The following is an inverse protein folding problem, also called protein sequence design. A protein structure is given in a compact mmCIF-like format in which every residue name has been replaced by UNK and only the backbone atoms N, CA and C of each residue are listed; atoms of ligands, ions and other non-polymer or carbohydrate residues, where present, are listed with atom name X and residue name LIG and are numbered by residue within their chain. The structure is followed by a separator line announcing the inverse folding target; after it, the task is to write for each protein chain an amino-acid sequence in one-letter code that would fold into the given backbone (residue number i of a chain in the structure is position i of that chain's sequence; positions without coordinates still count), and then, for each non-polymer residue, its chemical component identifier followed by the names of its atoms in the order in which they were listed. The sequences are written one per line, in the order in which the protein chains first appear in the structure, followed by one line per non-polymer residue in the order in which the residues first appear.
data_IF_675535059468
#
_entry.id   IF_675535059468
#
_cell.length_a   1.000
_cell.length_b   1.000
_cell.length_c   1.000
_cell.angle_alpha   90.00
_cell.angle_beta   90.00
_cell.angle_gamma   90.00
#
_symmetry.space_group_name_H-M   'P 1'
#
loop_
_entity.id
_entity.type
_entity.pdbx_description
1 polymer ?
#
# COMPACT_ATOMS: atom_id res chain seq x y z
N UNK A 1 7.46 56.82 -17.12
CA UNK A 1 8.68 56.53 -16.41
C UNK A 1 7.28 55.34 -15.41
N UNK A 2 7.34 54.73 -15.24
CA UNK A 2 6.41 53.14 -14.89
C UNK A 2 7.51 52.52 -14.01
N UNK A 3 7.66 52.93 -12.50
CA UNK A 3 8.05 52.45 -10.94
C UNK A 3 7.08 51.20 -11.14
N UNK A 4 7.55 49.66 -11.35
CA UNK A 4 7.55 48.53 -10.94
C UNK A 4 8.54 48.12 -9.96
N UNK A 5 6.81 47.96 -8.51
CA UNK A 5 7.22 47.55 -6.81
C UNK A 5 6.75 46.37 -7.49
N UNK A 6 8.10 45.86 -7.28
CA UNK A 6 8.29 44.46 -7.38
C UNK A 6 8.50 44.25 -5.68
N UNK A 7 7.41 43.57 -5.40
CA UNK A 7 6.56 42.54 -4.03
C UNK A 7 6.82 41.18 -4.60
N UNK A 8 8.12 41.21 -3.52
CA UNK A 8 8.57 40.28 -2.92
C UNK A 8 8.01 39.81 -1.82
N UNK A 9 6.74 39.02 -2.44
CA UNK A 9 6.28 38.34 -1.17
C UNK A 9 7.57 37.36 -0.29
N UNK A 10 7.69 37.93 0.50
CA UNK A 10 8.34 36.87 1.86
C UNK A 10 8.15 35.55 1.76
N UNK A 11 8.25 34.76 0.70
CA UNK A 11 8.21 33.15 1.12
C UNK A 11 8.08 32.81 2.78
N UNK A 12 7.14 32.44 3.14
CA UNK A 12 7.10 32.06 4.80
C UNK A 12 7.53 30.74 5.05
N UNK A 13 8.76 30.65 5.61
CA UNK A 13 9.38 29.60 5.44
C UNK A 13 8.91 28.65 6.88
N UNK A 14 8.71 27.69 6.51
CA UNK A 14 8.45 26.93 7.59
C UNK A 14 9.32 27.22 9.13
N UNK A 15 8.83 27.18 10.27
CA UNK A 15 9.23 27.96 11.25
C UNK A 15 9.45 26.40 12.30
N UNK A 16 10.60 26.33 13.09
CA UNK A 16 11.07 25.22 13.56
C UNK A 16 11.78 26.03 15.03
N UNK A 17 11.36 25.18 15.96
CA UNK A 17 11.77 25.54 17.46
C UNK A 17 11.96 24.10 17.83
N UNK A 18 12.83 23.92 18.56
CA UNK A 18 13.27 23.17 19.38
C UNK A 18 13.20 23.33 20.83
N UNK A 19 12.27 22.81 21.90
CA UNK A 19 11.46 22.45 22.86
C UNK A 19 12.15 21.50 23.44
N UNK A 20 12.36 21.28 25.09
CA UNK A 20 12.66 20.48 25.91
C UNK A 20 10.95 20.02 26.30
N UNK A 21 10.45 19.09 26.44
CA UNK A 21 9.34 18.05 27.20
C UNK A 21 9.57 17.40 27.81
N UNK A 22 8.81 17.56 29.61
CA UNK A 22 9.14 16.22 30.69
C UNK A 22 8.34 15.37 30.40
N UNK A 23 8.40 14.04 30.36
CA UNK A 23 7.52 13.16 30.26
C UNK A 23 6.49 13.34 31.48
N UNK A 24 6.72 13.94 32.59
CA UNK A 24 5.75 14.37 33.10
C UNK A 24 4.47 15.66 32.56
N UNK A 25 5.02 16.35 31.85
CA UNK A 25 3.91 17.16 30.63
C UNK A 25 3.88 16.18 29.56
N UNK A 26 4.20 15.10 29.01
CA UNK A 26 3.66 14.87 27.62
C UNK A 26 2.60 13.50 28.39
N UNK A 27 3.06 12.95 29.60
CA UNK A 27 2.03 11.81 30.16
C UNK A 27 0.56 12.55 30.36
N UNK A 28 0.87 13.75 30.92
CA UNK A 28 -0.77 14.83 31.44
C UNK A 28 -1.27 14.36 30.42
N UNK A 29 -2.37 14.29 31.18
CA UNK A 29 -4.15 13.90 30.29
C UNK A 29 -3.89 12.63 29.35
N UNK A 30 -3.24 11.60 28.90
CA UNK A 30 -2.73 11.15 28.32
C UNK A 30 -4.42 9.95 28.24
N UNK A 31 -4.82 9.36 27.11
CA UNK A 31 -5.60 8.54 26.82
C UNK A 31 -5.20 7.93 25.41
N UNK A 32 -5.41 6.81 25.32
CA UNK A 32 -5.23 5.83 24.55
C UNK A 32 -6.50 5.20 24.13
N UNK A 33 -7.74 5.48 22.86
CA UNK A 33 -8.78 5.12 22.78
C UNK A 33 -8.68 4.89 21.26
N UNK A 34 -9.24 3.58 21.21
CA UNK A 34 -8.49 2.78 19.84
C UNK A 34 -9.10 2.62 18.77
N UNK A 35 -10.81 3.93 18.80
CA UNK A 35 -11.22 4.17 18.20
C UNK A 35 -10.91 5.75 17.45
N UNK A 36 -10.75 6.68 18.74
CA UNK A 36 -10.84 7.86 18.92
C UNK A 36 -9.19 8.58 18.68
N UNK A 37 -8.24 7.78 18.29
CA UNK A 37 -6.87 8.10 18.62
C UNK A 37 -6.35 8.47 20.21
N UNK A 38 -4.60 8.53 19.71
CA UNK A 38 -4.39 8.74 21.67
C UNK A 38 -3.79 10.10 21.04
N UNK A 39 -4.00 10.63 22.32
CA UNK A 39 -3.90 12.12 23.02
C UNK A 39 -3.10 12.17 24.05
N UNK A 40 -2.39 12.94 24.32
CA UNK A 40 -1.35 14.00 25.68
C UNK A 40 -1.27 14.98 25.52
N UNK A 41 -0.08 15.40 26.66
CA UNK A 41 0.13 17.03 26.53
C UNK A 41 -1.00 17.92 27.34
N UNK A 42 -1.56 17.10 28.43
CA UNK A 42 -2.93 18.03 28.33
C UNK A 42 -3.93 18.20 27.41
N UNK A 43 -4.07 17.01 26.27
CA UNK A 43 -4.76 16.68 25.07
C UNK A 43 -4.30 17.58 24.54
N UNK A 44 -3.78 18.77 24.39
CA UNK A 44 -3.27 19.14 23.13
C UNK A 44 -2.19 18.58 22.44
N UNK A 45 -1.75 17.50 22.40
CA UNK A 45 -1.18 16.74 22.05
C UNK A 45 -1.88 15.56 21.06
N UNK A 46 -1.99 15.15 19.64
CA UNK A 46 -2.45 14.11 18.97
C UNK A 46 -1.11 13.37 18.99
N UNK A 47 -1.00 12.21 19.62
CA UNK A 47 -0.07 10.98 19.63
C UNK A 47 -0.12 10.36 18.25
N UNK A 48 -1.31 10.27 18.03
CA UNK A 48 -1.73 9.23 16.94
C UNK A 48 -2.76 9.79 16.08
N UNK A 49 -2.46 10.83 14.94
CA UNK A 49 -3.16 11.47 13.85
C UNK A 49 -4.05 10.80 13.16
N UNK A 50 -4.85 10.65 12.93
CA UNK A 50 -5.90 9.61 11.68
C UNK A 50 -5.07 9.41 10.40
N UNK A 51 -4.59 9.90 10.07
CA UNK A 51 -3.41 9.20 8.88
C UNK A 51 -2.28 8.52 8.93
N UNK A 52 -1.82 8.50 10.71
CA UNK A 52 -0.72 7.51 10.80
C UNK A 52 -1.08 6.40 11.08
N UNK A 53 -0.63 5.17 10.99
CA UNK A 53 -1.05 3.54 11.29
C UNK A 53 -0.89 3.38 12.68
N UNK A 54 -1.67 2.18 13.15
CA UNK A 54 -1.56 1.85 14.28
C UNK A 54 -0.88 1.58 14.91
N UNK A 55 -0.41 1.90 16.41
CA UNK A 55 1.00 1.12 17.37
C UNK A 55 1.17 -0.06 17.44
N UNK A 56 2.31 -0.18 16.76
CA UNK A 56 2.93 -1.90 16.55
C UNK A 56 3.94 -2.21 17.01
N UNK A 57 4.38 -1.15 18.20
CA UNK A 57 5.89 -1.96 19.22
C UNK A 57 5.83 -3.14 19.98
N UNK A 58 6.80 -4.46 19.54
CA UNK A 58 7.02 -5.14 20.08
C UNK A 58 7.30 -5.08 21.62
N UNK A 59 7.24 -5.95 22.49
CA UNK A 59 7.99 -5.61 24.00
C UNK A 59 9.02 -5.40 23.99
N UNK A 60 10.39 -5.88 23.02
CA UNK A 60 11.70 -5.28 23.18
C UNK A 60 12.08 -4.16 22.45
N UNK A 61 11.08 -3.47 21.57
CA UNK A 61 11.06 -1.97 21.27
C UNK A 61 10.68 -0.95 22.17
N UNK A 62 9.63 -1.26 23.33
CA UNK A 62 9.00 -0.72 23.86
C UNK A 62 9.82 -0.53 25.48
N UNK A 63 10.22 -1.77 25.45
CA UNK A 63 11.16 -1.99 26.50
C UNK A 63 12.96 -1.44 26.59
N UNK A 64 13.38 -1.27 25.53
CA UNK A 64 14.61 -0.38 24.51
C UNK A 64 14.19 1.22 25.14
N UNK A 65 13.09 1.77 24.85
CA UNK A 65 12.59 3.12 25.27
C UNK A 65 12.76 2.91 26.89
N UNK A 66 12.06 2.62 27.60
CA UNK A 66 12.03 2.52 28.89
C UNK A 66 13.20 2.44 29.81
N UNK A 67 14.37 1.66 29.28
CA UNK A 67 15.91 1.24 29.34
C UNK A 67 16.62 2.54 29.17
N UNK A 68 16.09 3.35 28.41
CA UNK A 68 16.69 4.22 28.02
C UNK A 68 16.84 5.49 29.03
N UNK A 69 15.47 5.66 28.95
CA UNK A 69 14.91 6.60 29.90
C UNK A 69 15.14 6.70 31.40
N UNK A 70 15.39 5.11 31.91
CA UNK A 70 15.95 4.77 33.39
C UNK A 70 17.41 4.78 33.47
N UNK A 71 18.26 5.08 32.41
CA UNK A 71 19.28 5.24 32.68
C UNK A 71 19.84 6.24 32.18
N UNK A 72 18.77 7.69 31.97
CA UNK A 72 18.75 9.09 31.63
C UNK A 72 19.77 9.08 30.40
N UNK A 73 20.01 8.13 29.43
CA UNK A 73 20.25 8.28 28.07
C UNK A 73 19.76 8.92 27.22
N UNK A 74 20.47 9.65 26.23
CA UNK A 74 19.61 10.74 25.75
C UNK A 74 18.62 9.61 24.37
N UNK A 75 17.24 9.95 24.13
CA UNK A 75 16.44 9.64 23.27
C UNK A 75 16.67 10.47 21.99
N UNK A 76 16.55 10.05 20.56
CA UNK A 76 16.25 10.28 19.29
C UNK A 76 15.01 11.50 19.83
N UNK A 77 15.58 12.93 19.08
CA UNK A 77 14.50 13.91 19.05
C UNK A 77 12.98 13.45 18.27
N UNK A 78 12.08 13.66 18.84
CA UNK A 78 11.13 13.72 18.20
C UNK A 78 10.28 15.29 17.44
N UNK A 79 9.56 15.46 16.74
CA UNK A 79 8.85 16.06 15.60
C UNK A 79 7.14 15.96 16.07
N UNK A 80 7.14 17.39 16.05
CA UNK A 80 5.73 17.31 16.67
C UNK A 80 5.69 19.01 15.25
N UNK A 81 3.92 18.94 14.48
CA UNK A 81 3.49 19.75 13.41
C UNK A 81 2.63 20.77 14.68
N UNK A 82 2.62 22.14 14.52
CA UNK A 82 1.66 22.78 15.39
C UNK A 82 0.06 22.73 14.19
N UNK A 83 -0.90 22.27 14.39
CA UNK A 83 -2.19 23.19 13.72
C UNK A 83 -2.70 24.35 13.77
N UNK A 84 -3.67 24.59 12.78
CA UNK A 84 -4.27 25.90 12.86
C UNK A 84 -5.27 26.41 14.01
N UNK A 85 -5.59 25.52 15.13
CA UNK A 85 -6.18 25.68 16.12
C UNK A 85 -4.93 25.61 17.49
N UNK A 86 -4.03 25.46 17.43
CA UNK A 86 -2.73 26.18 17.91
C UNK A 86 -2.40 24.43 19.16
N UNK A 87 -3.12 23.58 18.59
CA UNK A 87 -2.83 22.04 19.24
C UNK A 87 -1.65 21.23 18.38
N UNK A 88 -0.83 20.28 18.56
CA UNK A 88 -0.11 19.19 18.34
C UNK A 88 -0.11 18.52 17.46
N UNK A 89 0.36 17.86 16.78
CA UNK A 89 0.40 16.55 16.33
C UNK A 89 2.17 15.59 15.91
N UNK A 90 2.33 14.49 16.70
CA UNK A 90 3.23 14.07 16.28
C UNK A 90 3.70 13.18 15.09
N UNK A 91 4.48 14.08 14.28
CA UNK A 91 5.29 13.69 13.43
C UNK A 91 5.71 12.61 12.88
N UNK A 92 7.37 12.98 13.96
CA UNK A 92 8.01 11.55 14.43
C UNK A 92 8.24 11.60 15.50
N UNK A 93 8.48 9.66 15.74
CA UNK A 93 8.70 9.36 17.73
C UNK A 93 6.99 9.43 18.33
N UNK A 94 6.29 8.52 17.52
CA UNK A 94 4.91 8.61 17.82
C UNK A 94 5.17 7.29 18.60
N UNK A 95 5.84 6.17 18.29
CA UNK A 95 6.09 4.83 19.03
C UNK A 95 6.70 4.87 20.23
N UNK A 96 8.07 5.77 20.47
CA UNK A 96 8.39 6.02 21.53
C UNK A 96 7.32 7.18 22.84
N UNK A 97 6.63 7.85 22.08
CA UNK A 97 5.89 8.66 23.01
C UNK A 97 4.65 7.55 23.63
N UNK A 98 3.99 6.65 22.32
CA UNK A 98 2.96 5.96 23.35
C UNK A 98 3.22 5.07 24.32
N UNK A 99 4.81 4.12 24.14
CA UNK A 99 5.54 3.67 25.00
C UNK A 99 5.99 4.32 26.51
N UNK A 100 6.11 5.66 26.54
CA UNK A 100 6.65 6.45 27.33
C UNK A 100 4.97 6.68 28.13
N UNK A 101 3.88 6.72 27.48
CA UNK A 101 2.93 7.20 28.13
C UNK A 101 2.01 6.14 28.58
N UNK A 102 2.21 4.99 27.94
CA UNK A 102 1.73 3.74 28.59
C UNK A 102 2.21 3.05 29.61
N UNK A 103 3.81 3.43 29.72
CA UNK A 103 4.62 2.84 31.08
C UNK A 103 3.69 3.47 32.01
N UNK A 104 4.36 5.04 32.42
CA UNK A 104 3.85 5.70 33.41
C UNK A 104 2.60 5.93 33.81
N UNK A 105 1.73 4.89 32.81
CA UNK A 105 -0.22 5.22 32.92
C UNK A 105 -0.27 3.70 33.43
N UNK A 106 1.26 2.87 33.97
CA UNK A 106 0.60 1.21 33.84
C UNK A 106 0.25 0.07 33.38
N UNK A 107 0.38 0.51 31.71
CA UNK A 107 -0.53 -0.67 31.09
C UNK A 107 0.69 -1.41 31.23
N UNK A 108 1.74 -1.39 31.54
CA UNK A 108 3.02 -2.45 31.22
C UNK A 108 3.85 -2.66 32.57
N UNK A 109 4.72 -3.74 32.57
CA UNK A 109 5.97 -4.10 33.62
C UNK A 109 7.37 -3.43 32.50
N UNK A 110 8.18 -2.87 33.19
CA UNK A 110 9.69 -3.20 32.98
C UNK A 110 10.27 -3.81 33.62
N UNK A 111 11.17 -4.43 33.51
CA UNK A 111 11.76 -5.58 34.33
C UNK A 111 10.85 -6.17 35.59
N UNK A 112 9.86 -6.76 35.05
CA UNK A 112 8.95 -7.40 36.33
C UNK A 112 8.11 -5.74 37.49
N UNK A 113 8.49 -4.35 36.28
CA UNK A 113 7.69 -3.52 37.50
C UNK A 113 7.54 -2.77 36.76
N UNK A 114 6.14 -2.86 37.44
CA UNK A 114 5.23 -1.04 37.01
C UNK A 114 5.76 0.03 37.58
N UNK A 115 5.25 1.55 36.93
CA UNK A 115 5.65 2.63 37.14
C UNK A 115 5.06 2.56 38.63
N UNK A 116 3.87 2.34 38.65
CA UNK A 116 3.35 2.83 40.16
C UNK A 116 4.00 2.06 41.34
N UNK A 117 5.01 0.60 41.02
CA UNK A 117 5.50 0.26 42.19
C UNK A 117 7.07 0.56 42.14
N UNK A 118 7.46 1.36 41.22
CA UNK A 118 8.85 2.46 41.19
C UNK A 118 8.91 3.24 42.93
N UNK A 119 10.01 3.29 43.60
CA UNK A 119 10.69 4.11 44.53
C UNK A 119 10.14 5.77 44.11
N UNK A 120 10.16 6.48 44.74
CA UNK A 120 9.68 8.00 44.77
C UNK A 120 11.00 8.82 44.09
N UNK A 121 12.21 8.46 43.99
CA UNK A 121 12.91 8.99 43.70
C UNK A 121 12.91 8.61 42.36
N UNK A 122 12.83 7.37 41.67
CA UNK A 122 12.72 6.56 40.27
C UNK A 122 11.59 7.27 39.73
N UNK A 123 10.76 7.60 40.39
CA UNK A 123 9.09 7.95 39.59
C UNK A 123 9.68 9.49 38.95
N UNK A 124 10.21 10.42 40.22
CA UNK A 124 10.61 11.39 39.87
C UNK A 124 11.43 11.75 38.55
N UNK A 125 12.63 10.92 38.59
CA UNK A 125 13.65 10.63 37.74
C UNK A 125 12.99 10.57 36.14
N UNK A 126 12.33 9.55 36.00
CA UNK A 126 11.26 9.43 34.60
C UNK A 126 10.90 10.58 34.64
N UNK A 127 9.95 11.17 35.21
CA UNK A 127 8.53 12.26 35.17
C UNK A 127 9.39 13.84 35.03
N UNK A 128 10.47 13.72 35.52
CA UNK A 128 11.55 14.93 35.15
C UNK A 128 12.35 14.99 33.80
N UNK A 129 12.11 13.35 33.00
CA UNK A 129 13.64 13.35 32.46
C UNK A 129 13.28 14.00 30.89
N UNK A 130 13.54 15.22 30.22
CA UNK A 130 13.87 15.74 28.88
C UNK A 130 13.65 14.75 27.92
N UNK A 131 12.52 15.06 27.03
CA UNK A 131 12.57 14.68 25.27
C UNK A 131 12.74 15.96 24.84
N UNK A 132 13.63 15.95 24.22
CA UNK A 132 13.94 16.93 22.82
C UNK A 132 12.57 16.98 21.74
N UNK A 133 12.31 18.07 21.46
CA UNK A 133 11.17 17.87 20.48
C UNK A 133 11.21 19.44 19.36
N UNK A 134 11.79 19.09 17.99
CA UNK A 134 11.18 19.90 17.30
C UNK A 134 9.60 20.02 16.81
N UNK A 135 9.34 21.41 16.66
CA UNK A 135 8.02 22.31 17.02
C UNK A 135 8.02 23.07 15.95
N UNK A 136 7.32 21.81 14.69
CA UNK A 136 7.25 22.53 12.98
C UNK A 136 5.78 23.41 12.54
N UNK A 137 6.00 24.58 12.49
CA UNK A 137 4.84 25.38 11.92
C UNK A 137 5.44 25.62 10.45
N UNK A 138 4.14 25.85 9.66
CA UNK A 138 4.23 25.84 8.25
C UNK A 138 2.78 25.83 7.36
N UNK A 139 2.75 25.99 6.37
CA UNK A 139 1.46 25.32 5.53
C UNK A 139 1.82 23.57 5.59
N UNK A 140 0.04 23.36 5.16
CA UNK A 140 0.21 21.59 4.98
C UNK A 140 1.07 21.09 3.78
N UNK A 141 1.38 22.19 3.08
CA UNK A 141 2.49 21.35 1.78
C UNK A 141 3.64 21.58 2.67
N UNK A 142 3.93 22.59 3.05
CA UNK A 142 5.40 22.59 3.96
C UNK A 142 5.69 21.37 4.77
N UNK A 143 4.42 21.21 5.71
CA UNK A 143 4.81 20.05 6.51
C UNK A 143 5.14 19.16 5.81
N UNK A 144 3.98 18.46 4.83
CA UNK A 144 4.41 17.21 4.24
C UNK A 144 5.54 16.96 3.38
N UNK A 145 5.93 17.94 3.20
CA UNK A 145 7.44 17.88 2.29
C UNK A 145 8.86 17.69 3.46
N UNK A 146 7.93 18.27 4.33
CA UNK A 146 9.37 18.02 5.49
C UNK A 146 8.86 16.59 6.16
N UNK A 147 7.92 16.10 6.59
CA UNK A 147 7.34 14.85 6.90
C UNK A 147 7.86 14.06 5.59
N UNK A 148 8.01 13.97 4.76
CA UNK A 148 8.34 13.17 3.62
C UNK A 148 10.23 12.42 3.86
N UNK A 149 10.91 13.61 4.14
CA UNK A 149 12.53 14.24 4.40
C UNK A 149 12.74 13.54 5.60
N UNK A 150 12.07 13.60 7.36
CA UNK A 150 12.11 12.78 8.22
C UNK A 150 11.90 11.70 8.36
N UNK A 151 11.34 10.94 7.42
CA UNK A 151 10.63 9.27 7.30
C UNK A 151 12.14 8.34 6.59
N UNK A 152 12.83 9.22 5.93
CA UNK A 152 13.64 8.59 5.62
C UNK A 152 14.59 7.79 6.45
N UNK A 153 14.73 7.96 7.99
CA UNK A 153 15.73 7.05 8.66
C UNK A 153 14.73 6.08 9.26
N UNK A 154 13.52 6.12 9.12
CA UNK A 154 12.57 4.69 9.77
C UNK A 154 11.92 3.93 8.88
N UNK A 155 10.74 3.18 9.30
CA UNK A 155 9.72 2.72 8.38
C UNK A 155 9.19 3.70 7.84
N UNK A 156 9.53 3.64 6.43
CA UNK A 156 9.07 4.64 5.51
C UNK A 156 7.12 4.45 5.59
N UNK A 157 6.59 5.47 5.01
CA UNK A 157 5.23 5.77 5.04
C UNK A 157 5.05 4.85 3.76
N UNK A 158 3.87 4.59 3.98
CA UNK A 158 3.36 4.10 2.00
C UNK A 158 2.83 5.51 1.43
N UNK A 159 2.57 5.10 -0.03
CA UNK A 159 2.29 6.27 -0.60
C UNK A 159 0.90 7.14 0.23
N UNK A 160 -0.24 6.11 0.22
CA UNK A 160 -1.37 6.06 0.97
C UNK A 160 -1.52 6.44 2.18
N UNK A 161 -0.57 6.09 3.42
CA UNK A 161 -0.69 7.06 4.55
C UNK A 161 0.07 8.62 4.17
N UNK A 162 0.69 8.82 3.30
CA UNK A 162 1.34 10.30 2.78
C UNK A 162 0.27 11.05 2.47
N UNK A 163 -1.04 10.50 1.53
CA UNK A 163 -2.11 10.61 0.64
C UNK A 163 -3.52 11.23 1.63
N UNK A 164 -3.30 10.37 2.89
CA UNK A 164 -4.46 10.19 3.86
C UNK A 164 -4.10 11.57 4.98
N UNK A 165 -2.87 12.09 5.08
CA UNK A 165 -2.28 13.51 5.83
C UNK A 165 -2.71 14.66 4.86
N UNK A 166 -2.48 14.67 3.60
CA UNK A 166 -2.92 15.78 2.57
C UNK A 166 -4.66 16.05 2.71
N UNK A 167 -4.92 14.70 2.27
CA UNK A 167 -6.58 15.22 2.85
C UNK A 167 -7.45 14.77 3.57
N UNK A 168 -6.98 15.18 4.45
CA UNK A 168 -7.26 14.48 5.79
C UNK A 168 -8.63 15.55 6.31
N UNK A 169 -9.67 14.75 6.56
CA UNK A 169 -11.00 15.45 6.79
C UNK A 169 -12.07 14.50 7.48
N UNK A 170 -13.19 14.26 7.41
CA UNK A 170 -14.48 13.59 7.69
C UNK A 170 -14.36 12.46 6.83
N UNK A 171 -14.56 12.42 5.30
CA UNK A 171 -14.17 11.20 4.66
C UNK A 171 -13.36 10.29 4.64
N UNK A 172 -11.83 10.69 4.82
CA UNK A 172 -11.07 9.50 5.11
C UNK A 172 -10.57 9.13 5.98
N UNK A 173 -11.32 10.08 7.85
CA UNK A 173 -11.70 9.26 8.83
C UNK A 173 -13.10 8.15 8.72
N UNK A 174 -13.88 8.46 8.19
CA UNK A 174 -14.46 7.32 7.99
C UNK A 174 -14.08 6.29 7.57
N UNK A 175 -13.20 6.47 5.86
CA UNK A 175 -12.96 5.38 5.17
C UNK A 175 -12.15 4.50 5.57
N UNK A 176 -10.91 5.27 6.42
CA UNK A 176 -10.39 4.14 7.41
C UNK A 176 -10.87 3.32 8.52
N UNK A 177 -11.93 3.46 9.11
CA UNK A 177 -12.86 2.32 9.85
C UNK A 177 -13.28 0.77 9.21
N UNK A 178 -13.50 1.55 8.04
CA UNK A 178 -13.71 -0.04 7.25
C UNK A 178 -12.57 -0.38 6.22
N UNK A 179 -11.32 0.79 6.28
CA UNK A 179 -10.04 -0.74 5.30
C UNK A 179 -9.26 -0.68 6.43
N UNK A 180 -8.83 0.29 7.51
CA UNK A 180 -7.32 0.50 7.70
C UNK A 180 -7.06 0.15 9.28
N UNK A 181 -8.02 -0.55 9.92
CA UNK A 181 -7.71 -1.12 10.74
C UNK A 181 -7.28 -3.13 11.10
N UNK A 182 -6.29 -3.44 12.33
CA UNK A 182 -6.09 -4.95 12.29
C UNK A 182 -7.68 -5.30 12.09
N UNK A 183 -7.93 -6.66 11.35
CA UNK A 183 -9.45 -7.10 11.34
C UNK A 183 -10.27 -6.14 11.01
N UNK A 184 -10.44 -5.35 10.06
CA UNK A 184 -11.20 -4.25 9.58
C UNK A 184 -12.15 -5.25 8.85
N UNK A 185 -13.44 -4.49 8.81
CA UNK A 185 -14.52 -5.61 7.55
C UNK A 185 -14.37 -5.60 6.18
N UNK A 186 -13.35 -4.49 5.84
CA UNK A 186 -12.55 -4.71 4.33
C UNK A 186 -11.65 -5.87 4.34
N UNK A 187 -10.92 -6.58 5.41
CA UNK A 187 -10.36 -7.62 5.45
C UNK A 187 -10.38 -8.95 5.57
N UNK A 188 -12.05 -8.97 6.20
CA UNK A 188 -12.93 -10.20 6.36
C UNK A 188 -13.55 -10.23 5.22
N UNK A 189 -13.94 -9.58 4.47
CA UNK A 189 -14.01 -9.78 3.02
C UNK A 189 -13.46 -9.70 1.96
N UNK A 190 -11.83 -8.89 1.69
CA UNK A 190 -11.73 -8.87 0.77
C UNK A 190 -9.91 -9.47 0.68
N UNK A 191 -9.40 -10.14 2.03
CA UNK A 191 -8.10 -10.75 2.62
C UNK A 191 -7.73 -12.25 1.62
N UNK A 192 -8.99 -12.59 0.96
CA UNK A 192 -8.40 -13.40 -0.22
C UNK A 192 -8.09 -12.78 -1.26
N UNK A 193 -8.39 -11.93 -1.57
CA UNK A 193 -8.30 -10.73 -2.96
C UNK A 193 -7.41 -9.96 -2.96
N UNK A 194 -6.95 -9.44 -1.98
CA UNK A 194 -6.43 -8.23 -2.20
C UNK A 194 -4.82 -8.62 -1.59
N UNK A 195 -4.02 -7.91 -1.37
CA UNK A 195 -2.70 -7.87 -1.27
C UNK A 195 -2.21 -7.22 -0.38
N UNK A 196 -1.51 -6.97 0.32
CA UNK A 196 -0.82 -5.89 1.57
C UNK A 196 -1.51 -5.93 2.93
N UNK A 197 -1.91 -5.04 3.61
CA UNK A 197 -1.94 -4.70 5.10
C UNK A 197 -2.66 -3.74 5.03
N UNK A 198 -4.01 -3.86 6.05
CA UNK A 198 -5.46 -2.89 6.50
C UNK A 198 -3.91 -1.41 7.10
N UNK A 199 -3.70 -2.45 8.27
CA UNK A 199 -2.81 -1.15 9.12
C UNK A 199 -1.94 -0.06 8.03
N UNK A 200 -0.74 -0.39 6.86
CA UNK A 200 -0.38 -0.05 6.04
C UNK A 200 -1.06 0.76 4.90
N UNK A 201 -2.66 1.14 5.13
CA UNK A 201 -3.68 1.30 4.23
C UNK A 201 -3.63 0.85 3.07
N UNK A 202 -2.82 -0.13 2.58
CA UNK A 202 -3.12 -0.80 1.41
C UNK A 202 -4.08 -1.25 1.17
N UNK A 203 -5.77 -1.61 1.60
CA UNK A 203 -6.43 -1.98 1.58
C UNK A 203 -7.88 -0.60 1.12
N UNK A 204 -7.31 0.45 1.79
CA UNK A 204 -8.22 1.65 1.25
C UNK A 204 -7.16 2.47 0.13
N UNK A 205 -6.04 1.97 -0.43
CA UNK A 205 -5.74 2.58 -1.11
C UNK A 205 -6.18 1.87 -2.38
N UNK A 206 -5.90 0.34 -2.65
CA UNK A 206 -6.77 -0.10 -3.55
C UNK A 206 -7.79 -0.01 -3.71
N UNK A 207 -8.94 0.12 -3.13
CA UNK A 207 -10.13 0.51 -2.85
C UNK A 207 -10.30 1.29 -3.65
N UNK A 208 -9.60 3.00 -2.89
CA UNK A 208 -9.61 4.46 -3.94
C UNK A 208 -8.79 4.00 -5.46
N UNK A 209 -8.15 3.22 -5.65
CA UNK A 209 -7.85 3.40 -7.10
C UNK A 209 -8.50 2.65 -7.93
N UNK A 210 -9.16 1.47 -7.83
CA UNK A 210 -10.05 1.10 -8.45
C UNK A 210 -11.36 1.60 -8.44
N UNK A 211 -12.21 2.39 -7.46
CA UNK A 211 -13.61 2.86 -8.05
C UNK A 211 -13.08 4.41 -8.39
N UNK A 212 -12.08 4.96 -8.30
CA UNK A 212 -11.03 6.27 -9.31
C UNK A 212 -10.16 5.77 -10.75
N UNK A 213 -10.31 4.94 -10.81
CA UNK A 213 -9.53 4.23 -12.73
C UNK A 213 -8.55 5.04 -12.35
N UNK A 214 -7.33 4.64 -11.23
CA UNK A 214 -6.25 4.95 -11.22
C UNK A 214 -5.98 6.82 -10.95
N UNK A 215 -7.25 7.52 -10.39
CA UNK A 215 -7.11 8.88 -10.40
C UNK A 215 -7.00 8.93 -8.86
N UNK A 216 -6.46 8.37 -8.00
CA UNK A 216 -6.47 8.49 -6.31
C UNK A 216 -6.68 10.13 -6.12
N UNK A 217 -5.36 10.40 -6.42
CA UNK A 217 -5.82 12.11 -5.57
C UNK A 217 -6.54 12.86 -6.07
N UNK A 218 -7.15 12.88 -7.16
CA UNK A 218 -8.38 13.45 -7.79
C UNK A 218 -9.45 12.96 -6.56
N UNK A 219 -9.51 11.80 -6.61
CA UNK A 219 -10.76 11.17 -5.98
C UNK A 219 -10.84 11.81 -4.42
N UNK A 220 -9.58 11.32 -3.78
CA UNK A 220 -9.82 12.07 -2.30
C UNK A 220 -10.04 13.57 -2.37
N UNK A 221 -9.49 14.89 -3.37
CA UNK A 221 -9.88 15.90 -3.30
C UNK A 221 -10.97 16.11 -3.39
N UNK A 222 -11.58 15.70 -4.19
CA UNK A 222 -12.96 15.97 -4.45
C UNK A 222 -13.78 15.22 -3.52
N UNK A 223 -13.79 14.49 -2.50
CA UNK A 223 -14.23 13.51 -1.53
C UNK A 223 -14.12 13.86 -0.19
N UNK A 224 -12.81 14.87 -0.03
CA UNK A 224 -11.96 15.14 1.14
C UNK A 224 -13.26 15.93 2.78
N UNK A 225 -13.97 16.23 1.99
CA UNK A 225 -15.11 16.88 3.20
C UNK A 225 -16.53 16.49 2.81
N UNK A 226 -16.74 15.15 2.38
CA UNK A 226 -17.94 14.61 2.50
C UNK A 226 -18.21 14.13 4.17
N UNK A 227 -19.07 13.99 4.45
CA UNK A 227 -19.14 12.99 5.61
C UNK A 227 -18.72 11.64 6.15
N UNK A 228 -18.86 10.95 5.14
CA UNK A 228 -18.69 9.62 5.09
C UNK A 228 -18.11 8.91 3.96
N UNK A 229 -17.78 7.83 4.15
CA UNK A 229 -16.74 7.27 3.01
C UNK A 229 -17.76 6.00 2.39
N UNK A 230 -18.80 5.58 3.14
CA UNK A 230 -20.14 5.16 2.35
C UNK A 230 -20.07 4.29 1.38
N UNK A 231 -20.00 5.38 0.29
CA UNK A 231 -20.10 5.10 -1.43
C UNK A 231 -18.69 4.06 -1.30
N UNK A 232 -17.32 4.63 -0.95
CA UNK A 232 -16.44 3.70 -1.43
C UNK A 232 -16.34 2.28 -0.17
N UNK A 233 -17.53 1.83 0.71
CA UNK A 233 -17.24 0.83 0.97
C UNK A 233 -18.43 -0.01 0.25
N UNK A 234 -19.34 0.58 0.02
CA UNK A 234 -20.26 0.02 -0.59
C UNK A 234 -20.21 -0.22 -2.41
N UNK A 235 -19.06 0.27 -2.80
CA UNK A 235 -18.25 -0.24 -4.12
C UNK A 235 -17.43 -1.49 -3.95
N UNK A 236 -16.59 -1.52 -2.64
CA UNK A 236 -15.72 -2.48 -2.57
C UNK A 236 -16.28 -3.82 -1.93
N UNK A 237 -17.69 -3.53 -1.57
CA UNK A 237 -18.51 -5.18 -1.21
C UNK A 237 -19.12 -5.21 -2.30
N UNK A 238 -19.46 -4.44 -3.76
CA UNK A 238 -20.05 -4.73 -5.05
C UNK A 238 -18.89 -5.41 -5.49
N UNK A 239 -17.72 -5.28 -5.57
CA UNK A 239 -16.26 -5.93 -6.41
C UNK A 239 -16.68 -7.34 -5.72
N UNK A 240 -16.15 -7.39 -4.57
CA UNK A 240 -15.67 -8.81 -4.08
C UNK A 240 -17.15 -9.49 -4.36
N UNK A 241 -18.56 -8.63 -4.05
CA UNK A 241 -19.67 -9.98 -4.16
C UNK A 241 -19.82 -10.18 -5.69
N UNK A 242 -19.76 -9.10 -6.93
CA UNK A 242 -19.53 -9.70 -8.25
C UNK A 242 -18.24 -10.96 -8.36
N UNK A 243 -17.32 -10.57 -7.69
CA UNK A 243 -16.42 -11.77 -7.61
C UNK A 243 -16.26 -13.09 -7.35
N UNK A 244 -17.29 -13.64 -6.26
CA UNK A 244 -18.07 -14.58 -5.73
C UNK A 244 -18.71 -15.07 -6.35
N UNK A 245 -19.75 -14.50 -7.05
CA UNK A 245 -20.65 -14.61 -8.02
C UNK A 245 -19.93 -14.99 -9.51
N UNK A 246 -19.17 -14.61 -10.31
CA UNK A 246 -18.52 -14.88 -11.19
C UNK A 246 -18.08 -16.01 -11.19
N UNK A 247 -17.14 -16.03 -10.32
CA UNK A 247 -15.68 -16.80 -9.91
C UNK A 247 -16.25 -18.12 -8.61
N UNK A 248 -17.00 -19.07 -8.76
CA UNK A 248 -17.91 -19.13 -7.67
C UNK A 248 -16.87 -20.63 -6.45
N UNK A 249 -15.94 -21.10 -7.45
CA UNK A 249 -14.77 -21.69 -6.66
C UNK A 249 -13.55 -20.87 -6.15
N UNK A 250 -13.36 -20.89 -4.87
CA UNK A 250 -12.11 -19.87 -4.17
C UNK A 250 -11.27 -20.61 -4.41
N UNK A 251 -9.99 -20.07 -5.18
CA UNK A 251 -8.74 -20.59 -5.21
C UNK A 251 -7.63 -19.25 -4.66
N UNK A 252 -7.66 -18.99 -3.81
CA UNK A 252 -6.69 -18.14 -3.14
C UNK A 252 -5.81 -17.65 -3.54
N UNK A 253 -5.00 -18.50 -3.75
CA UNK A 253 -3.53 -18.60 -4.21
C UNK A 253 -3.33 -17.92 -5.52
N UNK A 254 -4.44 -17.80 -6.59
CA UNK A 254 -3.86 -17.18 -7.53
C UNK A 254 -5.26 -15.78 -7.44
N UNK A 255 -5.80 -15.92 -7.18
CA UNK A 255 -6.68 -15.04 -6.50
C UNK A 255 -6.62 -13.78 -6.40
N UNK A 256 -5.34 -13.79 -5.41
CA UNK A 256 -4.93 -12.89 -4.51
C UNK A 256 -4.13 -11.55 -5.46
N UNK A 257 -4.21 -10.55 -4.85
CA UNK A 257 -3.77 -8.98 -5.74
C UNK A 257 -4.12 -9.12 -7.23
N UNK A 258 -4.93 -9.78 -8.22
CA UNK A 258 -5.77 -9.37 -8.86
C UNK A 258 -6.60 -7.93 -8.87
N UNK A 259 -6.22 -7.17 -10.12
CA UNK A 259 -7.10 -5.57 -9.99
C UNK A 259 -8.36 -5.92 -10.19
N UNK A 260 -9.10 -6.30 -9.32
CA UNK A 260 -10.77 -7.47 -9.64
C UNK A 260 -11.42 -5.84 -9.80
N UNK A 261 -11.31 -4.33 -8.94
CA UNK A 261 -12.40 -3.27 -9.09
C UNK A 261 -12.03 -3.02 -10.50
N UNK A 262 -11.02 -3.24 -11.88
CA UNK A 262 -11.12 -2.85 -12.82
C UNK A 262 -11.53 -4.03 -13.55
N UNK A 263 -11.38 -4.99 -13.70
CA UNK A 263 -12.34 -6.10 -14.29
C UNK A 263 -13.92 -5.63 -14.09
N UNK A 264 -14.23 -5.50 -12.10
CA UNK A 264 -15.27 -5.54 -12.28
C UNK A 264 -16.18 -4.28 -12.84
N UNK A 265 -15.76 -2.72 -13.19
CA UNK A 265 -15.75 -2.14 -13.45
C UNK A 265 -15.96 -1.90 -15.03
N UNK A 266 -15.66 -2.93 -15.61
CA UNK A 266 -15.65 -3.29 -17.43
C UNK A 266 -16.86 -4.12 -17.60
N UNK A 267 -16.96 -5.62 -16.56
CA UNK A 267 -17.54 -6.69 -16.81
C UNK A 267 -19.12 -6.92 -15.72
N UNK A 268 -18.90 -5.79 -14.75
CA UNK A 268 -20.71 -5.97 -13.98
C UNK A 268 -21.28 -6.41 -14.57
N UNK A 269 -22.05 -5.88 -15.67
CA UNK A 269 -22.90 -5.97 -16.61
C UNK A 269 -23.38 -7.00 -17.90
N UNK A 270 -22.37 -8.24 -17.67
CA UNK A 270 -22.31 -9.31 -18.40
C UNK A 270 -22.82 -10.15 -17.71
N UNK A 271 -23.69 -10.78 -18.12
CA UNK A 271 -24.29 -12.27 -17.33
C UNK A 271 -23.56 -13.38 -18.08
N UNK A 272 -22.77 -14.17 -17.04
CA UNK A 272 -21.65 -15.14 -17.32
C UNK A 272 -22.81 -16.58 -16.94
N UNK A 273 -22.25 -17.08 -17.76
CA UNK A 273 -22.29 -19.11 -17.66
C UNK A 273 -21.74 -19.01 -16.49
N UNK A 274 -21.66 -19.30 -14.86
CA UNK A 274 -20.80 -19.75 -13.87
C UNK A 274 -20.27 -21.20 -14.07
N UNK A 275 -20.99 -22.04 -14.34
CA UNK A 275 -20.78 -23.36 -14.37
C UNK A 275 -19.68 -23.61 -15.53
N UNK A 276 -19.94 -22.96 -16.29
CA UNK A 276 -18.58 -22.69 -17.59
C UNK A 276 -17.53 -21.80 -17.81
N UNK A 277 -17.82 -21.22 -16.67
CA UNK A 277 -16.50 -20.15 -16.39
C UNK A 277 -15.70 -21.01 -15.49
N UNK A 278 -16.10 -22.11 -14.43
CA UNK A 278 -15.67 -22.78 -13.74
C UNK A 278 -15.21 -23.99 -14.09
N UNK A 279 -15.57 -24.42 -14.97
CA UNK A 279 -14.94 -25.48 -15.75
C UNK A 279 -13.84 -24.98 -16.72
N UNK A 280 -13.40 -23.67 -17.36
CA UNK A 280 -12.80 -23.39 -18.28
C UNK A 280 -11.52 -22.65 -17.33
N UNK A 281 -11.95 -22.27 -16.04
CA UNK A 281 -10.82 -21.87 -15.25
C UNK A 281 -10.25 -23.39 -14.26
N UNK A 282 -10.55 -23.97 -14.10
CA UNK A 282 -10.35 -25.62 -13.65
C UNK A 282 -9.49 -26.35 -14.90
N UNK A 283 -9.97 -26.20 -16.06
CA UNK A 283 -8.99 -26.95 -17.65
C UNK A 283 -7.60 -26.19 -17.34
N UNK A 284 -7.95 -24.66 -17.04
CA UNK A 284 -6.52 -23.71 -17.59
C UNK A 284 -5.72 -23.80 -16.77
N UNK A 285 -5.98 -24.12 -14.90
CA UNK A 285 -5.33 -24.27 -14.29
C UNK A 285 -4.68 -25.34 -14.35
N UNK A 286 -4.71 -26.90 -14.88
CA UNK A 286 -4.38 -27.72 -15.39
C UNK A 286 -3.42 -27.54 -16.23
N UNK A 287 -3.47 -26.44 -17.39
CA UNK A 287 -2.82 -26.40 -18.40
C UNK A 287 -1.63 -26.38 -18.05
N UNK A 288 -0.40 -27.45 -18.24
CA UNK A 288 0.90 -26.47 -18.05
C UNK A 288 1.66 -25.81 -19.53
N UNK A 289 0.80 -25.50 -20.56
CA UNK A 289 1.11 -24.47 -21.05
C UNK A 289 1.01 -22.98 -20.67
N UNK A 290 0.14 -22.48 -20.01
CA UNK A 290 -0.11 -21.68 -18.83
C UNK A 290 0.73 -21.39 -17.38
N UNK A 291 1.75 -20.28 -17.81
CA UNK A 291 2.46 -20.37 -16.92
C UNK A 291 2.07 -19.20 -15.66
N UNK A 292 1.28 -18.02 -16.21
CA UNK A 292 0.86 -17.55 -15.25
C UNK A 292 -1.01 -17.30 -14.55
N UNK A 293 -0.37 -18.43 -13.54
CA UNK A 293 -2.05 -19.24 -13.21
C UNK A 293 -2.97 -17.92 -12.79
N UNK A 294 -2.60 -16.97 -12.31
CA UNK A 294 -3.36 -15.83 -11.69
C UNK A 294 -3.98 -14.73 -12.74
N UNK A 295 -3.56 -15.18 -14.19
CA UNK A 295 -3.70 -14.35 -15.44
C UNK A 295 -4.50 -14.88 -15.75
N UNK A 296 -5.55 -15.98 -15.28
CA UNK A 296 -6.48 -17.07 -16.40
C UNK A 296 -7.85 -15.83 -16.14
N UNK A 297 -8.24 -15.37 -14.40
CA UNK A 297 -9.67 -14.83 -14.70
C UNK A 297 -9.68 -13.15 -15.51
N UNK A 298 -8.38 -12.55 -15.58
CA UNK A 298 -8.54 -11.66 -16.72
C UNK A 298 -8.75 -12.03 -17.64
N UNK A 299 -8.09 -13.40 -18.41
CA UNK A 299 -8.43 -14.21 -19.42
C UNK A 299 -9.99 -14.40 -20.06
N UNK A 300 -10.20 -15.43 -19.21
CA UNK A 300 -11.22 -15.57 -19.14
C UNK A 300 -12.53 -14.33 -19.23
N UNK A 301 -12.66 -13.36 -18.94
CA UNK A 301 -12.99 -12.07 -18.81
C UNK A 301 -12.78 -10.95 -20.04
N UNK A 302 -11.51 -10.87 -20.67
CA UNK A 302 -11.00 -10.25 -22.00
C UNK A 302 -10.99 -11.31 -22.76
N UNK A 303 -10.30 -12.23 -22.80
CA UNK A 303 -10.31 -13.54 -24.40
C UNK A 303 -8.78 -12.84 -24.80
N UNK A 304 -7.81 -12.06 -24.03
CA UNK A 304 -6.66 -11.93 -23.96
C UNK A 304 -5.66 -12.88 -23.86
N UNK A 305 -5.03 -13.53 -24.55
CA UNK A 305 -4.04 -14.73 -24.24
C UNK A 305 -2.95 -14.08 -23.42
N UNK A 306 -2.58 -12.53 -23.46
CA UNK A 306 -1.40 -11.88 -22.93
C UNK A 306 -1.37 -12.12 -21.27
N UNK A 307 -2.63 -12.35 -20.62
CA UNK A 307 -2.90 -12.31 -19.58
C UNK A 307 -2.29 -14.05 -18.81
N UNK A 308 -1.88 -14.77 -19.59
CA UNK A 308 -1.93 -16.04 -19.70
C UNK A 308 -0.28 -16.79 -19.28
N UNK A 309 0.76 -15.69 -19.79
CA UNK A 309 1.60 -16.11 -20.21
C UNK A 309 2.43 -17.49 -21.06
N UNK A 310 1.60 -17.49 -21.52
CA UNK A 310 2.07 -19.33 -22.95
C UNK A 310 3.24 -18.96 -22.84
N UNK A 311 3.55 -20.76 -22.59
CA UNK A 311 4.98 -21.05 -22.00
C UNK A 311 5.60 -20.71 -23.46
N UNK A 312 6.74 -20.11 -23.46
CA UNK A 312 7.94 -19.79 -24.79
C UNK A 312 8.97 -20.90 -24.93
N UNK A 313 9.26 -21.18 -25.90
CA UNK A 313 10.20 -21.79 -26.49
C UNK A 313 11.52 -21.97 -25.77
N UNK A 314 12.60 -22.52 -25.53
CA UNK A 314 13.74 -22.20 -24.91
C UNK A 314 14.40 -21.89 -26.28
N UNK A 315 15.96 -21.47 -25.65
CA UNK A 315 16.70 -21.02 -26.60
C UNK A 315 17.32 -22.46 -27.35
N UNK A 316 17.77 -23.38 -26.25
CA UNK A 316 18.16 -24.54 -27.45
C UNK A 316 16.93 -25.51 -27.61
N UNK A 317 16.28 -25.28 -27.82
CA UNK A 317 15.17 -25.27 -29.08
C UNK A 317 14.68 -24.33 -30.06
N UNK A 318 14.94 -23.10 -30.01
CA UNK A 318 15.18 -21.90 -31.04
C UNK A 318 16.13 -22.21 -32.02
N UNK A 319 17.05 -22.84 -31.29
CA UNK A 319 18.83 -23.39 -32.42
C UNK A 319 18.44 -24.38 -32.81
N UNK A 320 18.08 -25.42 -32.29
CA UNK A 320 18.01 -26.82 -33.29
C UNK A 320 17.01 -26.26 -33.99
N UNK A 321 15.81 -25.21 -33.99
CA UNK A 321 15.15 -25.72 -35.10
C UNK A 321 15.53 -24.69 -36.68
N UNK A 322 16.53 -23.55 -35.47
CA UNK A 322 17.26 -22.67 -36.83
C UNK A 322 18.18 -23.42 -37.64
N UNK A 323 18.68 -24.48 -37.28
CA UNK A 323 19.93 -25.21 -37.33
C UNK A 323 19.27 -25.87 -38.97
N UNK A 324 18.06 -26.87 -38.72
CA UNK A 324 17.08 -27.57 -39.13
C UNK A 324 16.00 -26.69 -40.24
N UNK A 325 16.08 -25.40 -40.01
CA UNK A 325 15.67 -24.38 -41.24
C UNK A 325 16.62 -23.85 -41.84
N UNK A 326 18.16 -24.13 -41.45
CA UNK A 326 19.58 -23.31 -42.19
C UNK A 326 18.89 -21.71 -42.09
N UNK A 327 18.50 -21.14 -41.56
CA UNK A 327 18.48 -19.61 -41.00
C UNK A 327 17.27 -19.71 -41.85
N UNK A 328 16.12 -19.83 -42.51
CA UNK A 328 15.31 -19.66 -43.62
C UNK A 328 13.87 -19.50 -42.97
N UNK A 329 13.27 -18.02 -42.97
CA UNK A 329 12.05 -18.27 -42.36
C UNK A 329 10.86 -18.67 -44.04
N UNK A 330 9.85 -19.66 -43.09
CA UNK A 330 9.22 -20.55 -43.64
C UNK A 330 7.75 -19.63 -44.45
N UNK A 331 8.02 -18.70 -43.59
CA UNK A 331 6.89 -17.48 -44.35
C UNK A 331 7.62 -16.85 -45.76
N UNK A 332 8.56 -16.02 -45.56
CA UNK A 332 8.92 -15.23 -46.74
C UNK A 332 10.24 -16.14 -47.11
N UNK A 333 10.69 -17.04 -46.65
CA UNK A 333 11.91 -17.63 -47.54
C UNK A 333 13.28 -17.07 -47.94
N UNK A 334 13.30 -16.27 -46.80
CA UNK A 334 14.71 -15.40 -46.77
C UNK A 334 15.61 -15.73 -46.09
N UNK A 335 16.68 -15.82 -45.89
CA UNK A 335 17.99 -16.52 -44.96
C UNK A 335 18.02 -15.20 -43.73
N UNK A 336 18.06 -15.02 -42.69
CA UNK A 336 18.44 -14.70 -41.40
C UNK A 336 19.32 -15.00 -40.62
N UNK A 337 19.88 -14.15 -40.00
CA UNK A 337 20.51 -14.49 -38.82
C UNK A 337 19.58 -15.02 -37.24
N UNK A 338 20.32 -16.07 -36.90
CA UNK A 338 19.02 -16.22 -35.16
C UNK A 338 18.51 -14.83 -34.70
N UNK A 339 19.21 -14.14 -34.40
CA UNK A 339 19.25 -12.88 -33.59
C UNK A 339 17.91 -12.08 -34.18
N UNK A 340 17.82 -11.95 -35.14
CA UNK A 340 16.86 -11.31 -36.43
C UNK A 340 15.64 -12.56 -36.51
N UNK A 341 16.01 -13.83 -35.90
CA UNK A 341 14.16 -14.77 -36.06
C UNK A 341 13.68 -14.65 -34.66
N UNK A 342 13.12 -15.26 -34.42
CA UNK A 342 11.92 -15.40 -33.46
C UNK A 342 10.80 -16.77 -33.04
N UNK A 343 11.27 -17.11 -31.87
CA UNK A 343 10.59 -18.87 -32.24
C UNK A 343 9.22 -18.65 -31.79
N UNK A 344 8.30 -19.34 -32.99
CA UNK A 344 6.81 -19.17 -32.86
C UNK A 344 6.12 -20.70 -32.81
N UNK A 345 5.08 -20.62 -32.57
CA UNK A 345 4.09 -21.95 -32.68
C UNK A 345 3.29 -22.65 -34.39
N UNK A 346 4.09 -23.36 -34.38
CA UNK A 346 2.93 -23.99 -35.89
C UNK A 346 1.57 -23.78 -35.27
N UNK A 347 1.54 -24.56 -34.47
CA UNK A 347 -0.01 -24.65 -34.39
C UNK A 347 -0.15 -23.72 -33.43
N UNK A 348 -0.48 -22.63 -32.73
CA UNK A 348 -1.02 -21.76 -31.65
C UNK A 348 -1.56 -22.51 -30.32
N UNK A 349 -1.07 -22.11 -29.23
CA UNK A 349 -2.13 -22.83 -28.19
C UNK A 349 -3.36 -22.87 -27.87
N UNK A 350 -4.01 -22.36 -28.50
CA UNK A 350 -5.90 -21.99 -28.31
C UNK A 350 -6.24 -22.98 -29.52
N UNK A 351 -5.09 -22.97 -30.47
CA UNK A 351 -5.80 -24.83 -31.06
C UNK A 351 -5.58 -25.87 -30.97
N UNK A 352 -4.74 -25.87 -29.48
CA UNK A 352 -4.40 -27.16 -29.00
C UNK A 352 -3.01 -27.35 -29.15
N UNK A 353 -2.07 -26.43 -29.88
CA UNK A 353 -0.65 -26.70 -29.91
C UNK A 353 0.38 -26.32 -28.65
N UNK A 354 1.31 -27.39 -28.41
CA UNK A 354 2.81 -27.31 -27.67
C UNK A 354 3.67 -26.29 -27.34
N UNK A 355 4.29 -26.10 -26.50
CA UNK A 355 5.32 -25.55 -26.94
C UNK A 355 6.48 -27.02 -26.58
N UNK A 356 6.59 -27.80 -27.87
CA UNK A 356 7.63 -28.79 -27.96
C UNK A 356 8.10 -28.39 -29.11
N UNK A 357 9.70 -29.13 -29.54
CA UNK A 357 10.35 -28.88 -30.58
C UNK A 357 9.83 -29.12 -32.02
N UNK A 358 8.89 -30.16 -32.10
CA UNK A 358 7.88 -30.01 -33.27
C UNK A 358 6.96 -29.69 -33.70
N UNK A 359 6.55 -28.36 -32.91
CA UNK A 359 5.82 -27.41 -32.81
C UNK A 359 6.21 -26.15 -32.56
N UNK A 360 7.36 -25.84 -32.90
CA UNK A 360 8.57 -24.52 -32.64
C UNK A 360 8.75 -24.29 -34.46
N UNK A 361 8.40 -23.18 -35.20
CA UNK A 361 9.39 -22.80 -36.00
C UNK A 361 9.98 -21.31 -35.43
N UNK A 362 10.81 -21.10 -36.61
CA UNK A 362 11.16 -20.01 -36.87
C UNK A 362 11.00 -18.45 -37.67
N UNK A 363 10.37 -17.95 -37.24
CA UNK A 363 10.02 -17.11 -38.33
C UNK A 363 11.19 -15.41 -38.30
N UNK A 364 11.71 -14.37 -39.00
CA UNK A 364 11.41 -13.68 -39.10
C UNK A 364 11.07 -12.48 -38.41
N UNK A 365 11.79 -11.43 -37.56
CA UNK A 365 10.29 -11.15 -36.58
C UNK A 365 9.12 -10.08 -37.55
N UNK A 366 9.61 -9.86 -38.86
CA UNK A 366 8.71 -9.30 -39.53
C UNK A 366 7.20 -10.23 -39.56
N UNK A 367 7.84 -11.68 -40.19
CA UNK A 367 6.31 -12.23 -40.31
C UNK A 367 5.97 -13.12 -39.08
N UNK A 368 6.57 -12.69 -37.84
CA UNK A 368 6.27 -12.91 -36.97
C UNK A 368 5.22 -11.96 -36.12
N UNK A 369 5.39 -11.00 -36.47
CA UNK A 369 4.51 -10.31 -35.72
C UNK A 369 3.23 -9.94 -36.82
N UNK A 370 3.28 -9.95 -37.74
CA UNK A 370 2.06 -10.12 -39.33
C UNK A 370 1.01 -11.26 -38.74
N UNK A 371 1.72 -12.68 -38.36
CA UNK A 371 1.45 -14.12 -37.75
C UNK A 371 0.37 -13.36 -36.43
N UNK A 372 0.84 -12.47 -35.82
CA UNK A 372 0.52 -12.47 -34.23
C UNK A 372 -0.83 -11.14 -34.32
N UNK A 373 -0.66 -10.67 -35.55
CA UNK A 373 -1.44 -9.64 -36.25
C UNK A 373 -0.93 -8.44 -34.98
N UNK A 374 0.00 -7.80 -34.65
CA UNK A 374 0.47 -6.86 -34.10
C UNK A 374 1.28 -6.02 -35.57
#
# INVERSE_FOLDING_TARGET
SAIFTNSYQKQKTMNIELKEITIKELSDGFQDNNENGVVGFGGKLDIRPPYQREFIYKDKQRDAVINTITKNFPLNVMYWAVREDGTFEVIDGQQRTISICQYVDGEFAFQNRYFHNLKADEKEQILNYKLMVYVCSGTESEKLEWFKTINIAGEKLTEQELRNAVYTGSWVSDAKRYFSKSGCVAYNIGGDYLNGSPIRQEFLETAIYWISEDKIENYMATHQHDQNATALWMYFQSVITWVNATFTNKRKKFMKGIQWGFLYNKYKDVIYDTKAIEEETARLIADDEVEKKSGIYAYILTRDERYLGIRTFSDSVKQKVYEKQKGVCPICKKHYDISAMEGDHITPWHEGGKTIEENCQMLCKDDNRRKSGK
#
